data_IF_126237568871
#
_entry.id   IF_126237568871
#
_cell.length_a   1.000
_cell.length_b   1.000
_cell.length_c   1.000
_cell.angle_alpha   90.00
_cell.angle_beta   90.00
_cell.angle_gamma   90.00
#
_symmetry.space_group_name_H-M   'P 1'
#
loop_
_entity.id
_entity.type
_entity.pdbx_description
1 polymer ?
#
# COMPACT_ATOMS: atom_id res chain seq x y z
N UNK A 1 22.78 -18.85 -31.42
CA UNK A 1 22.97 -18.79 -30.15
C UNK A 1 22.11 -17.33 -29.83
N UNK A 2 21.34 -18.04 -29.46
CA UNK A 2 19.95 -16.69 -29.18
C UNK A 2 20.38 -16.41 -27.78
N UNK A 3 20.66 -14.87 -27.70
CA UNK A 3 21.41 -14.08 -26.70
C UNK A 3 19.67 -13.75 -25.64
N UNK A 4 19.82 -14.68 -24.99
CA UNK A 4 18.68 -14.21 -23.54
C UNK A 4 18.46 -13.03 -22.91
N UNK A 5 18.29 -11.88 -23.31
CA UNK A 5 18.19 -10.61 -22.45
C UNK A 5 17.49 -10.98 -21.16
N UNK A 6 18.04 -11.55 -20.31
CA UNK A 6 17.02 -12.10 -19.13
C UNK A 6 17.36 -10.22 -18.32
N UNK A 7 16.10 -8.95 -18.44
CA UNK A 7 16.43 -8.23 -17.79
C UNK A 7 15.85 -8.42 -16.14
N UNK A 8 16.61 -8.12 -15.74
CA UNK A 8 16.45 -8.41 -13.59
C UNK A 8 15.30 -7.48 -13.96
N UNK A 9 14.02 -7.87 -14.25
CA UNK A 9 12.67 -7.54 -13.54
C UNK A 9 12.61 -7.45 -12.16
N UNK A 10 12.65 -5.91 -11.83
CA UNK A 10 11.96 -5.73 -10.49
C UNK A 10 10.34 -6.52 -10.30
N UNK A 11 10.16 -7.46 -9.57
CA UNK A 11 9.64 -8.23 -8.75
C UNK A 11 9.36 -7.57 -7.22
N UNK A 12 8.25 -6.88 -7.57
CA UNK A 12 7.54 -6.77 -6.21
C UNK A 12 6.34 -7.69 -5.99
N UNK A 13 7.05 -8.46 -4.69
CA UNK A 13 6.78 -9.49 -3.79
C UNK A 13 5.32 -8.75 -3.06
N UNK A 14 4.48 -9.81 -2.98
CA UNK A 14 2.96 -10.08 -2.83
C UNK A 14 2.89 -10.62 -1.21
N UNK A 15 2.54 -10.30 -0.08
CA UNK A 15 2.95 -10.84 0.87
C UNK A 15 0.96 -11.54 0.89
N UNK A 16 1.05 -12.75 1.96
CA UNK A 16 0.24 -13.38 2.42
C UNK A 16 -0.97 -12.10 2.65
N UNK A 17 -2.89 -12.36 2.68
CA UNK A 17 -3.94 -11.68 2.94
C UNK A 17 -3.50 -11.40 4.10
N UNK A 18 -3.77 -10.25 5.03
CA UNK A 18 -3.91 -9.66 6.20
C UNK A 18 -5.67 -10.37 6.85
N UNK A 19 -5.34 -11.18 8.32
CA UNK A 19 -6.76 -11.67 8.87
C UNK A 19 -7.89 -11.02 8.99
N UNK A 20 -7.47 -9.16 9.18
CA UNK A 20 -8.67 -8.62 9.47
C UNK A 20 -9.32 -7.90 8.07
N UNK A 21 -8.05 -7.11 7.64
CA UNK A 21 -8.39 -6.15 5.96
C UNK A 21 -8.83 -7.09 5.21
N UNK A 22 -8.05 -8.16 5.00
CA UNK A 22 -7.94 -9.37 4.02
C UNK A 22 -7.59 -8.45 2.69
N UNK A 23 -6.63 -7.47 2.30
CA UNK A 23 -5.84 -7.03 1.81
C UNK A 23 -4.25 -7.56 1.97
N UNK A 24 -3.85 -7.72 0.67
CA UNK A 24 -2.21 -8.63 0.62
C UNK A 24 -1.32 -7.08 0.68
N UNK A 25 -0.57 -7.21 1.30
CA UNK A 25 0.95 -5.98 1.89
C UNK A 25 1.58 -6.42 0.14
N UNK A 26 2.21 -5.15 -0.21
CA UNK A 26 3.45 -5.03 -1.45
C UNK A 26 4.63 -4.88 -0.90
N UNK A 27 5.43 -5.82 -1.10
CA UNK A 27 6.79 -5.44 -0.40
C UNK A 27 7.70 -4.91 -2.04
N UNK A 28 8.17 -4.09 -1.95
CA UNK A 28 9.09 -3.20 -2.94
C UNK A 28 10.20 -3.57 -2.93
N UNK A 29 10.88 -3.88 -4.26
CA UNK A 29 12.53 -4.51 -4.14
C UNK A 29 13.09 -3.44 -4.67
N UNK A 30 12.57 -2.26 -4.82
CA UNK A 30 12.99 -0.71 -5.26
C UNK A 30 13.54 0.07 -3.77
N UNK A 31 13.53 -0.52 -3.08
CA UNK A 31 13.94 -0.14 -1.51
C UNK A 31 15.74 -0.66 -1.80
N UNK A 32 16.85 0.32 -1.96
CA UNK A 32 18.07 0.04 -1.95
C UNK A 32 18.41 -0.61 -1.22
N UNK A 33 19.78 -1.76 -1.44
CA UNK A 33 20.21 -2.32 -0.47
C UNK A 33 21.11 -1.34 0.69
N UNK A 34 20.49 -2.04 1.98
CA UNK A 34 21.39 -1.76 3.68
C UNK A 34 23.06 -1.09 2.46
N UNK A 35 23.52 0.10 3.01
CA UNK A 35 24.77 0.22 2.57
C UNK A 35 25.97 -1.02 3.27
N UNK A 36 26.40 -1.83 2.55
CA UNK A 36 27.70 -2.70 3.18
C UNK A 36 28.39 -2.23 4.21
N UNK A 37 28.15 -2.74 5.55
CA UNK A 37 28.75 -2.34 7.02
C UNK A 37 30.76 -1.88 6.29
N UNK A 38 30.65 -0.68 5.60
CA UNK A 38 32.38 -0.66 5.72
C UNK A 38 32.51 -0.10 7.16
N UNK A 39 33.44 -1.44 7.58
CA UNK A 39 33.94 -0.85 9.12
C UNK A 39 34.77 0.07 8.88
N UNK A 40 34.59 1.05 8.96
CA UNK A 40 35.24 2.96 9.05
C UNK A 40 34.94 3.12 10.39
N UNK A 41 35.92 2.99 11.23
CA UNK A 41 36.02 3.32 12.51
C UNK A 41 35.88 4.47 13.16
N UNK A 42 34.26 5.50 12.39
CA UNK A 42 34.01 6.82 12.34
C UNK A 42 32.37 6.39 12.90
N UNK A 43 31.87 7.44 13.64
CA UNK A 43 30.25 7.62 14.15
C UNK A 43 29.89 8.30 13.10
N UNK A 44 30.00 8.84 12.16
CA UNK A 44 29.35 9.30 10.68
C UNK A 44 29.61 8.41 9.70
N UNK A 45 29.07 8.31 8.47
CA UNK A 45 28.79 7.74 7.66
C UNK A 45 29.61 8.54 6.30
N UNK A 46 31.05 8.42 5.95
CA UNK A 46 31.37 9.51 4.66
C UNK A 46 31.12 9.51 3.63
N UNK A 47 30.06 8.56 3.15
CA UNK A 47 29.42 8.51 1.93
C UNK A 47 28.28 9.99 2.04
N UNK A 48 27.75 10.57 3.21
CA UNK A 48 26.88 11.78 3.06
C UNK A 48 27.47 13.04 2.98
N UNK A 49 28.47 12.79 2.67
CA UNK A 49 30.18 14.33 2.60
C UNK A 49 30.12 14.33 0.86
N UNK A 50 30.02 13.08 -0.06
CA UNK A 50 30.67 13.10 -0.91
C UNK A 50 30.16 14.41 -1.74
N UNK A 51 31.13 15.47 -2.60
CA UNK A 51 30.72 16.46 -3.17
C UNK A 51 29.79 16.55 -4.72
N UNK A 52 30.19 15.52 -5.08
CA UNK A 52 29.34 14.90 -6.51
C UNK A 52 28.16 14.03 -6.17
N UNK A 53 27.04 14.57 -6.11
CA UNK A 53 26.09 14.16 -5.95
C UNK A 53 25.49 13.48 -7.30
N UNK A 54 26.20 12.38 -7.57
CA UNK A 54 26.60 11.34 -8.41
C UNK A 54 24.62 10.72 -8.39
N UNK A 55 23.76 11.61 -8.80
CA UNK A 55 22.65 11.57 -9.44
C UNK A 55 21.72 11.39 -8.35
N UNK A 56 20.98 11.94 -7.35
CA UNK A 56 19.89 12.67 -7.39
C UNK A 56 19.02 11.81 -8.52
N UNK A 57 18.82 10.53 -8.25
CA UNK A 57 17.69 9.76 -8.68
C UNK A 57 16.70 10.07 -7.79
N UNK A 58 15.58 10.58 -7.76
CA UNK A 58 15.39 11.50 -8.35
C UNK A 58 14.52 11.96 -7.31
N UNK A 59 14.14 13.22 -7.06
CA UNK A 59 13.56 13.91 -5.99
C UNK A 59 11.94 13.11 -6.28
N UNK A 60 11.76 13.49 -7.32
CA UNK A 60 10.05 12.32 -8.17
C UNK A 60 10.43 11.48 -7.91
N UNK A 61 11.22 10.65 -7.93
CA UNK A 61 11.67 8.98 -7.80
C UNK A 61 11.30 8.83 -5.87
N UNK A 62 12.03 8.98 -5.16
CA UNK A 62 11.74 9.09 -3.72
C UNK A 62 10.93 9.44 -3.20
N UNK A 63 10.17 10.52 -3.79
CA UNK A 63 8.64 11.15 -3.70
C UNK A 63 7.63 9.93 -4.13
N UNK A 64 7.84 9.53 -5.20
CA UNK A 64 6.72 8.01 -5.50
C UNK A 64 6.71 7.31 -4.54
N UNK A 65 7.95 6.74 -4.53
CA UNK A 65 8.10 5.57 -3.49
C UNK A 65 7.17 5.67 -2.43
N UNK A 66 7.69 6.71 -1.84
CA UNK A 66 6.97 6.84 -0.38
C UNK A 66 5.18 7.25 -0.60
N UNK A 67 4.79 7.90 -1.47
CA UNK A 67 3.53 8.10 -1.91
C UNK A 67 3.04 6.70 -1.93
N UNK A 68 3.63 6.06 -3.11
CA UNK A 68 3.00 4.53 -3.19
C UNK A 68 2.52 3.66 -1.65
N UNK A 69 3.85 3.71 -1.13
CA UNK A 69 3.43 3.22 0.09
C UNK A 69 2.50 4.00 1.37
N UNK A 70 2.83 5.28 1.19
CA UNK A 70 1.50 6.19 2.02
C UNK A 70 0.26 5.77 1.48
N UNK A 71 -0.07 5.35 0.45
CA UNK A 71 -1.77 4.98 -0.25
C UNK A 71 -1.76 3.59 0.27
N UNK A 72 -1.00 3.18 0.31
CA UNK A 72 -0.93 1.40 0.52
C UNK A 72 -1.05 1.15 2.17
N UNK A 73 -0.55 2.33 3.36
CA UNK A 73 -0.99 2.40 4.40
C UNK A 73 -2.47 2.96 4.70
N UNK A 74 -3.15 3.75 4.06
CA UNK A 74 -4.25 4.35 3.86
C UNK A 74 -5.15 3.24 4.04
N UNK A 75 -5.04 3.19 2.39
CA UNK A 75 -5.64 1.67 1.82
C UNK A 75 -5.98 0.49 3.43
N UNK A 76 -4.60 -0.17 3.59
CA UNK A 76 -4.71 -0.77 4.80
C UNK A 76 -5.59 -0.06 6.35
N UNK A 77 -5.07 1.10 6.62
CA UNK A 77 -5.34 1.05 7.62
C UNK A 77 -7.33 1.64 7.73
N UNK A 78 -7.52 1.70 6.87
CA UNK A 78 -9.03 2.27 6.62
C UNK A 78 -10.04 1.03 6.06
N UNK A 79 -9.22 0.04 5.58
CA UNK A 79 -9.87 -1.52 6.05
C UNK A 79 -9.99 -2.39 6.81
N UNK A 80 -8.76 -1.90 7.61
CA UNK A 80 -8.77 -2.74 9.35
C UNK A 80 -9.54 -2.04 10.01
N UNK A 81 -9.81 -0.74 10.13
CA UNK A 81 -10.32 0.03 11.29
C UNK A 81 -12.01 -0.53 10.60
N UNK A 82 -12.45 -0.77 9.62
CA UNK A 82 -13.52 -0.43 8.95
C UNK A 82 -14.21 -2.44 8.87
N UNK A 83 -13.43 -3.36 8.82
CA UNK A 83 -13.78 -4.33 9.62
C UNK A 83 -13.72 -4.71 10.72
N UNK A 84 -12.74 -4.16 11.37
CA UNK A 84 -12.92 -4.46 12.66
C UNK A 84 -14.32 -4.14 13.41
N UNK A 85 -14.94 -2.96 13.23
CA UNK A 85 -15.72 -2.01 13.97
C UNK A 85 -16.95 -3.12 12.99
N UNK A 86 -17.55 -3.38 12.10
CA UNK A 86 -18.03 -4.54 11.45
C UNK A 86 -18.16 -5.76 12.08
N UNK A 87 -17.02 -6.50 12.29
CA UNK A 87 -17.27 -7.58 12.74
C UNK A 87 -17.84 -7.37 14.66
N UNK A 88 -16.74 -6.64 15.15
CA UNK A 88 -17.34 -6.16 16.86
C UNK A 88 -19.36 -5.59 16.71
N UNK A 89 -19.65 -5.29 15.43
CA UNK A 89 -21.18 -4.48 15.75
C UNK A 89 -21.89 -6.55 15.00
N UNK A 90 -21.30 -6.56 14.20
CA UNK A 90 -21.97 -8.16 13.96
C UNK A 90 -21.99 -8.93 15.45
N UNK A 91 -20.94 -9.29 15.71
CA UNK A 91 -20.71 -9.86 16.89
C UNK A 91 -21.89 -9.61 18.20
N UNK A 92 -21.85 -8.49 18.40
CA UNK A 92 -23.24 -7.39 19.16
C UNK A 92 -24.60 -7.97 18.46
N UNK A 93 -24.89 -7.60 17.45
CA UNK A 93 -26.06 -8.07 17.03
C UNK A 93 -26.53 -10.13 17.48
N UNK A 94 -25.42 -10.86 17.02
CA UNK A 94 -25.68 -12.21 17.61
C UNK A 94 -25.40 -12.37 19.25
N UNK A 95 -24.75 -11.94 19.91
CA UNK A 95 -24.74 -12.08 20.86
C UNK A 95 -26.29 -11.17 21.71
N UNK A 96 -26.72 -10.51 20.97
CA UNK A 96 -28.24 -9.85 21.43
C UNK A 96 -29.50 -11.06 21.44
N UNK A 97 -29.36 -11.64 20.74
CA UNK A 97 -30.28 -12.97 19.74
C UNK A 97 -30.56 -14.15 20.98
N UNK A 98 -31.92 -13.92 21.76
CA UNK A 98 -32.28 -15.17 22.41
C UNK A 98 -31.87 -16.49 22.14
N UNK A 99 -31.71 -17.10 23.26
CA UNK A 99 -30.79 -18.21 23.19
C UNK A 99 -31.71 -19.43 22.54
N UNK A 100 -33.39 -19.29 22.22
CA UNK A 100 -33.38 -20.33 21.72
C UNK A 100 -34.26 -19.57 19.98
N UNK A 101 -33.06 -18.48 19.80
CA UNK A 101 -33.05 -18.27 18.51
C UNK A 101 -33.11 -19.31 17.34
N UNK A 102 -33.73 -19.61 16.54
CA UNK A 102 -33.49 -20.81 14.80
C UNK A 102 -32.37 -19.94 14.56
N UNK A 103 -31.66 -20.92 13.87
CA UNK A 103 -31.31 -20.45 12.55
C UNK A 103 -31.62 -19.25 11.46
N UNK A 104 -32.67 -19.32 11.12
CA UNK A 104 -33.55 -18.64 10.22
C UNK A 104 -33.59 -16.94 10.73
N UNK A 105 -33.67 -16.95 12.18
CA UNK A 105 -33.70 -15.48 13.09
C UNK A 105 -32.28 -14.82 13.05
N UNK A 106 -31.32 -15.62 13.15
CA UNK A 106 -29.89 -15.26 12.91
C UNK A 106 -29.56 -14.64 11.95
N UNK A 107 -30.20 -15.64 10.54
CA UNK A 107 -29.88 -14.91 9.25
C UNK A 107 -30.68 -13.45 8.53
N UNK A 108 -31.80 -13.23 9.09
CA UNK A 108 -32.52 -12.45 9.04
C UNK A 108 -31.89 -10.99 10.03
N UNK A 109 -31.36 -11.31 11.52
CA UNK A 109 -30.77 -10.33 12.41
C UNK A 109 -29.66 -10.01 11.36
N UNK A 110 -28.73 -11.02 10.65
CA UNK A 110 -27.77 -10.21 9.78
C UNK A 110 -27.76 -9.63 8.59
N UNK A 111 -29.32 -9.72 7.97
CA UNK A 111 -29.40 -9.43 6.78
C UNK A 111 -29.98 -7.79 7.17
N UNK A 112 -30.45 -7.62 8.45
CA UNK A 112 -30.97 -6.34 8.72
C UNK A 112 -29.44 -5.20 9.11
N UNK A 113 -28.88 -6.22 10.12
CA UNK A 113 -27.38 -5.34 10.19
C UNK A 113 -26.57 -5.23 9.01
N UNK A 114 -26.37 -5.81 7.81
CA UNK A 114 -25.32 -5.54 6.72
C UNK A 114 -26.32 -4.10 5.89
N UNK A 115 -27.43 -4.24 5.83
CA UNK A 115 -28.28 -2.91 5.46
C UNK A 115 -28.04 -2.20 5.88
N UNK A 116 -28.16 -1.86 7.32
CA UNK A 116 -27.75 -0.96 8.61
C UNK A 116 -26.67 -0.78 8.31
N UNK A 117 -25.49 -1.66 8.21
CA UNK A 117 -23.82 -1.43 8.42
C UNK A 117 -23.98 -0.43 6.67
N UNK A 118 -24.42 -0.52 5.71
CA UNK A 118 -24.30 -0.10 4.02
C UNK A 118 -24.73 0.85 4.25
N UNK A 119 -25.69 1.57 4.98
CA UNK A 119 -26.16 2.87 4.61
C UNK A 119 -25.27 3.34 5.52
N UNK A 120 -25.19 3.44 6.76
CA UNK A 120 -23.97 3.89 7.99
C UNK A 120 -22.92 4.33 7.39
N UNK A 121 -22.12 3.36 6.18
CA UNK A 121 -20.71 3.11 6.08
C UNK A 121 -20.38 3.96 4.83
N UNK A 122 -21.84 4.46 3.90
CA UNK A 122 -21.80 5.11 2.87
C UNK A 122 -21.05 6.12 2.38
N UNK A 123 -21.31 7.18 3.28
CA UNK A 123 -20.95 7.97 3.27
C UNK A 123 -19.49 8.27 3.43
N UNK A 124 -18.35 7.04 4.60
CA UNK A 124 -17.57 7.30 4.74
C UNK A 124 -16.65 6.66 3.66
N UNK A 125 -17.06 5.48 2.80
CA UNK A 125 -16.54 4.84 2.06
C UNK A 125 -16.38 5.82 0.85
N UNK A 126 -17.40 6.77 0.54
CA UNK A 126 -17.42 7.76 -0.30
C UNK A 126 -16.28 8.97 -0.08
N UNK A 127 -16.07 9.38 1.03
CA UNK A 127 -15.11 9.99 1.29
C UNK A 127 -13.34 9.36 0.72
N UNK A 128 -13.45 8.41 1.43
CA UNK A 128 -12.47 7.42 1.55
C UNK A 128 -12.21 7.17 -0.14
N UNK A 129 -13.08 6.88 -1.27
CA UNK A 129 -13.05 6.51 -2.64
C UNK A 129 -12.72 7.98 -3.01
N UNK A 130 -12.80 9.10 -2.75
CA UNK A 130 -12.48 10.53 -3.01
C UNK A 130 -11.06 10.50 -3.14
N UNK A 131 -10.65 10.50 -1.89
CA UNK A 131 -9.22 10.63 -1.28
C UNK A 131 -8.06 9.64 -2.29
N UNK A 132 -8.75 8.44 -2.17
CA UNK A 132 -7.96 7.14 -2.98
C UNK A 132 -7.82 7.34 -4.29
N UNK A 133 -8.90 8.05 -4.77
CA UNK A 133 -8.88 8.31 -6.38
C UNK A 133 -7.95 9.57 -6.57
N UNK A 134 -8.11 10.58 -5.62
CA UNK A 134 -7.36 12.17 -6.04
C UNK A 134 -5.83 11.29 -5.55
N UNK A 135 -5.22 10.98 -4.64
CA UNK A 135 -3.78 10.53 -4.69
C UNK A 135 -3.16 9.18 -5.42
N UNK A 136 -4.19 8.40 -6.19
CA UNK A 136 -3.59 7.64 -7.05
C UNK A 136 -3.59 8.70 -8.23
N UNK A 137 -4.13 9.28 -8.82
CA UNK A 137 -4.23 9.80 -9.66
C UNK A 137 -2.85 10.71 -9.66
N UNK A 138 -2.47 11.70 -8.51
CA UNK A 138 -1.18 12.16 -8.08
C UNK A 138 0.04 11.49 -8.42
N UNK A 139 -0.04 10.11 -7.87
CA UNK A 139 0.77 9.11 -8.10
C UNK A 139 1.10 8.45 -9.30
N UNK A 140 -0.35 8.36 -9.93
CA UNK A 140 0.39 7.78 -11.55
C UNK A 140 1.10 9.33 -12.28
N UNK A 141 0.60 10.73 -11.98
CA UNK A 141 1.56 11.59 -12.69
C UNK A 141 3.14 11.31 -12.38
N UNK A 142 3.22 11.49 -11.32
CA UNK A 142 4.33 11.42 -10.48
C UNK A 142 5.17 10.18 -11.10
N UNK A 143 5.13 9.09 -11.03
CA UNK A 143 5.45 8.12 -11.74
C UNK A 143 5.56 7.89 -13.25
N UNK A 144 4.58 8.98 -14.16
CA UNK A 144 5.16 9.37 -15.60
C UNK A 144 6.17 10.54 -15.51
N UNK A 145 6.64 11.24 -14.59
CA UNK A 145 7.76 12.27 -14.12
C UNK A 145 9.14 11.35 -14.27
N UNK A 146 8.89 10.32 -13.43
CA UNK A 146 10.17 9.35 -13.08
C UNK A 146 10.47 8.99 -13.91
N UNK A 147 8.98 8.19 -14.97
CA UNK A 147 9.80 7.72 -16.42
C UNK A 147 10.17 8.43 -17.21
N UNK A 148 9.78 9.62 -17.29
CA UNK A 148 10.19 10.46 -18.24
C UNK A 148 11.62 10.91 -17.69
N UNK A 149 12.49 11.37 -16.61
CA UNK A 149 13.49 11.72 -16.40
C UNK A 149 14.33 10.79 -16.37
N UNK A 150 14.00 9.28 -16.36
CA UNK A 150 14.90 8.16 -16.73
C UNK A 150 15.10 8.01 -17.94
N UNK A 151 14.54 8.44 -18.84
CA UNK A 151 14.57 8.43 -20.26
C UNK A 151 16.10 8.75 -21.08
N UNK A 152 16.41 10.55 -20.67
CA UNK A 152 17.97 10.74 -20.95
C UNK A 152 18.49 10.14 -20.71
N UNK A 153 19.05 9.72 -19.65
CA UNK A 153 19.83 8.97 -18.74
C UNK A 153 20.36 7.60 -19.94
N UNK A 154 19.85 6.82 -20.35
CA UNK A 154 18.84 5.68 -21.42
C UNK A 154 19.60 5.73 -22.83
N UNK A 155 19.77 7.22 -23.48
CA UNK A 155 20.28 7.39 -24.66
C UNK A 155 21.88 7.79 -24.70
N UNK A 156 22.63 8.54 -23.14
CA UNK A 156 23.89 8.76 -23.20
C UNK A 156 24.62 6.93 -22.96
N UNK A 157 23.86 6.04 -22.62
CA UNK A 157 24.68 4.74 -22.31
C UNK A 157 25.04 3.86 -23.59
N UNK A 158 24.83 4.65 -25.11
CA UNK A 158 24.99 4.29 -25.87
C UNK A 158 26.03 5.01 -26.68
#
# INVERSE_FOLDING_TARGET
RLLHVSFKTQRHLVGPPDPISHLRPIIYDDVPPPPVPAVVNHPYSLQEFDPDPAKNLNAYEMQWKLQRQQLDDLSQNFWLDSNARSESAKEAVLASLPAASTPMDRENALSEFYKQWLLQESERVDEYSKIWRSRNWANIILAARVTYSRFPSRITDF
#
